data_IF_062984727303
#
_entry.id   IF_062984727303
#
_cell.length_a   1.000
_cell.length_b   1.000
_cell.length_c   1.000
_cell.angle_alpha   90.00
_cell.angle_beta   90.00
_cell.angle_gamma   90.00
#
_symmetry.space_group_name_H-M   'P 1'
#
loop_
_entity.id
_entity.type
_entity.pdbx_description
1 polymer ?
#
# COMPACT_ATOMS: atom_id res chain seq x y z
N UNK A 1 -11.92 -15.95 11.56
CA UNK A 1 -10.39 -16.02 10.75
C UNK A 1 -9.39 -15.46 12.46
N UNK A 2 -8.45 -16.74 12.58
CA UNK A 2 -8.05 -16.89 14.01
C UNK A 2 -6.49 -16.06 13.74
N UNK A 3 -5.51 -15.03 13.85
CA UNK A 3 -4.61 -15.14 13.58
C UNK A 3 -3.46 -15.23 14.64
N UNK A 4 -2.77 -15.96 13.89
CA UNK A 4 -1.83 -17.29 14.19
C UNK A 4 -1.08 -16.23 16.10
N UNK A 5 -0.71 -16.84 17.34
CA UNK A 5 -0.13 -16.38 18.09
C UNK A 5 1.12 -16.00 18.02
N UNK A 6 1.15 -14.83 18.45
CA UNK A 6 2.41 -13.99 18.65
C UNK A 6 2.61 -12.85 17.23
N UNK A 7 1.21 -13.12 16.04
CA UNK A 7 1.73 -12.79 14.66
C UNK A 7 1.87 -11.34 14.91
N UNK A 8 2.75 -10.13 14.48
CA UNK A 8 2.60 -9.21 14.42
C UNK A 8 2.68 -8.32 12.65
N UNK A 9 1.57 -7.56 12.60
CA UNK A 9 0.99 -6.70 12.05
C UNK A 9 1.12 -4.90 11.90
N UNK A 10 2.02 -5.09 10.71
CA UNK A 10 2.40 -3.49 10.03
C UNK A 10 0.93 -3.22 9.30
N UNK A 11 0.58 -1.86 10.42
CA UNK A 11 -0.67 -0.87 9.38
C UNK A 11 -0.15 0.36 9.21
N UNK A 12 0.65 0.24 7.96
CA UNK A 12 0.92 1.84 7.91
C UNK A 12 -0.32 3.02 7.14
N UNK A 13 -0.30 3.87 7.39
CA UNK A 13 -1.33 4.60 7.68
C UNK A 13 -2.63 3.87 8.59
N UNK A 14 -2.35 3.52 9.19
CA UNK A 14 -3.15 2.86 10.65
C UNK A 14 -3.77 4.16 11.21
N UNK A 15 -3.34 5.78 11.14
CA UNK A 15 -3.99 6.95 11.70
C UNK A 15 -5.01 7.43 10.64
N UNK A 16 -4.70 6.44 9.66
CA UNK A 16 -6.00 7.40 8.24
C UNK A 16 -7.54 7.01 8.44
N UNK A 17 -8.16 7.26 7.70
CA UNK A 17 -9.61 6.79 7.64
C UNK A 17 -9.97 5.28 7.54
N UNK A 18 -9.30 4.82 6.71
CA UNK A 18 -9.17 3.08 6.54
C UNK A 18 -8.30 2.57 7.00
N UNK A 19 -7.12 2.67 7.57
CA UNK A 19 -6.40 2.31 8.62
C UNK A 19 -7.21 2.23 9.68
N UNK A 20 -7.41 3.63 10.35
CA UNK A 20 -8.21 3.23 11.76
C UNK A 20 -9.32 2.39 11.82
N UNK A 21 -10.02 2.05 11.03
CA UNK A 21 -11.30 1.42 11.25
C UNK A 21 -10.36 -0.30 11.29
N UNK A 22 -9.40 -0.44 10.04
CA UNK A 22 -8.41 -1.55 9.59
C UNK A 22 -8.06 -2.23 10.95
N UNK A 23 -7.67 -1.77 12.09
CA UNK A 23 -6.86 -1.12 13.50
C UNK A 23 -7.99 -1.83 14.17
N UNK A 24 -8.82 -1.28 14.13
CA UNK A 24 -10.14 -1.43 15.02
C UNK A 24 -10.66 -3.39 14.99
N UNK A 25 -10.81 -3.43 13.36
CA UNK A 25 -11.25 -4.87 13.12
C UNK A 25 -10.59 -5.88 13.21
N UNK A 26 -8.77 -5.58 12.90
CA UNK A 26 -7.97 -6.24 13.94
C UNK A 26 -7.82 -7.09 15.04
N UNK A 27 -8.34 -5.93 16.23
CA UNK A 27 -8.46 -6.25 17.74
C UNK A 27 -9.65 -6.89 18.17
N UNK A 28 -10.92 -6.05 17.12
CA UNK A 28 -12.15 -7.42 17.23
C UNK A 28 -12.09 -8.34 17.03
N UNK A 29 -10.97 -9.04 15.94
CA UNK A 29 -10.87 -10.38 15.55
C UNK A 29 -9.89 -10.97 16.69
N UNK A 30 -9.06 -10.60 17.40
CA UNK A 30 -8.40 -11.17 18.52
C UNK A 30 -6.77 -11.06 18.37
N UNK A 31 -6.41 -10.01 17.32
CA UNK A 31 -5.30 -10.02 17.34
C UNK A 31 -4.46 -8.67 18.44
N UNK A 32 -3.68 -8.97 19.67
CA UNK A 32 -3.18 -8.25 20.61
C UNK A 32 -2.29 -6.93 20.14
N UNK A 33 -3.32 -5.89 20.98
CA UNK A 33 -2.72 -4.45 20.19
C UNK A 33 -1.33 -4.51 20.80
N UNK A 34 -0.15 -5.10 21.43
CA UNK A 34 1.09 -4.87 20.98
C UNK A 34 1.71 -5.34 19.75
N UNK A 35 1.07 -6.17 19.17
CA UNK A 35 1.23 -6.30 18.01
C UNK A 35 0.59 -5.89 16.62
N UNK A 36 0.03 -4.81 16.88
CA UNK A 36 -0.30 -4.09 15.80
C UNK A 36 0.63 -3.18 15.75
N UNK A 37 1.18 -2.85 15.02
CA UNK A 37 1.97 -1.70 14.67
C UNK A 37 1.63 -0.96 13.96
N UNK A 38 1.64 1.07 14.17
CA UNK A 38 0.69 1.36 13.34
C UNK A 38 1.18 3.09 13.19
N UNK A 39 2.38 3.27 12.80
CA UNK A 39 3.37 4.02 12.63
C UNK A 39 3.03 5.46 12.33
N UNK A 40 2.88 7.09 12.81
CA UNK A 40 2.59 7.92 12.10
C UNK A 40 3.80 8.24 11.07
N UNK A 41 3.50 9.16 10.08
CA UNK A 41 4.18 9.51 9.40
C UNK A 41 5.43 10.88 9.99
N UNK A 42 5.16 11.54 10.84
CA UNK A 42 6.01 12.13 11.41
C UNK A 42 6.84 11.33 12.33
N UNK A 43 6.87 9.83 12.64
CA UNK A 43 7.65 9.63 13.55
C UNK A 43 8.37 8.37 12.68
N UNK A 44 7.75 8.24 11.36
CA UNK A 44 8.74 7.06 10.36
C UNK A 44 8.10 7.55 9.61
N UNK A 45 8.71 8.25 8.58
CA UNK A 45 8.77 8.75 7.31
C UNK A 45 9.24 7.15 6.30
N UNK A 46 8.15 6.92 5.49
CA UNK A 46 8.48 5.97 4.98
C UNK A 46 8.95 6.31 3.23
N UNK A 47 9.13 7.51 3.07
CA UNK A 47 10.23 7.80 1.95
C UNK A 47 11.61 7.74 2.56
N UNK A 48 12.11 7.24 3.41
CA UNK A 48 13.43 7.42 3.83
C UNK A 48 13.25 5.47 3.58
N UNK A 49 14.57 4.99 3.24
CA UNK A 49 15.00 3.39 3.44
C UNK A 49 15.23 2.92 4.63
N UNK A 50 15.88 3.50 5.49
CA UNK A 50 16.24 3.43 6.78
C UNK A 50 14.60 3.22 7.92
N UNK A 51 13.63 4.07 7.72
CA UNK A 51 12.58 3.94 8.20
C UNK A 51 11.78 2.61 7.77
N UNK A 52 11.93 2.46 6.10
CA UNK A 52 11.42 1.35 6.17
C UNK A 52 12.04 -0.12 6.63
N UNK A 53 13.13 0.21 6.86
CA UNK A 53 13.88 -1.42 7.51
C UNK A 53 13.44 -1.55 8.38
N UNK A 54 13.41 0.02 9.52
CA UNK A 54 13.17 -0.36 10.45
C UNK A 54 11.34 -0.75 10.51
N UNK A 55 10.53 -0.24 10.03
CA UNK A 55 9.18 -0.62 9.82
C UNK A 55 9.07 -2.05 10.06
N UNK A 56 9.86 -2.66 9.26
CA UNK A 56 9.59 -4.25 8.64
C UNK A 56 10.02 -5.37 9.68
N UNK A 57 10.95 -4.43 10.64
CA UNK A 57 11.92 -5.40 11.99
C UNK A 57 10.70 -6.62 12.81
N UNK A 58 10.29 -7.79 12.96
CA UNK A 58 10.18 -8.78 13.28
C UNK A 58 8.83 -8.48 12.79
N UNK A 59 8.21 -8.36 11.80
CA UNK A 59 6.63 -8.19 11.06
C UNK A 59 6.06 -9.54 10.59
N UNK A 60 5.57 -10.32 10.25
CA UNK A 60 5.06 -11.19 9.58
C UNK A 60 3.93 -10.87 8.53
N UNK A 61 3.41 -9.83 8.63
CA UNK A 61 2.20 -8.90 8.20
C UNK A 61 2.46 -7.48 7.86
N UNK A 62 2.49 -7.28 6.28
CA UNK A 62 2.17 -5.81 6.02
C UNK A 62 1.37 -5.59 5.56
N UNK A 63 0.60 -4.74 5.78
CA UNK A 63 -0.64 -3.68 5.64
C UNK A 63 -0.57 -2.54 4.33
N UNK A 64 -0.23 -2.09 3.59
CA UNK A 64 0.37 -0.66 3.18
C UNK A 64 -0.83 0.09 2.65
N UNK A 65 -1.33 1.07 3.69
CA UNK A 65 -2.68 1.77 3.02
C UNK A 65 -1.88 3.46 3.13
N UNK A 66 -0.85 3.64 3.55
CA UNK A 66 0.00 4.87 3.56
C UNK A 66 0.07 5.59 2.42
N UNK A 67 -0.33 6.19 2.12
CA UNK A 67 -0.34 7.26 0.58
C UNK A 67 -0.44 8.73 0.93
N UNK A 68 0.34 9.85 0.00
CA UNK A 68 -0.36 11.03 0.17
C UNK A 68 -1.33 11.63 -1.01
N UNK A 69 -2.36 11.84 -0.50
CA UNK A 69 -3.74 11.95 -1.28
C UNK A 69 -3.86 13.46 -1.16
N UNK A 70 -4.93 14.23 -2.44
CA UNK A 70 -5.50 15.09 -2.14
C UNK A 70 -6.57 15.29 -2.66
N UNK A 71 -7.40 16.25 -3.16
CA UNK A 71 -8.25 16.65 -4.28
C UNK A 71 -8.41 17.28 -5.23
N UNK A 72 -9.00 16.98 -6.39
CA UNK A 72 -8.81 17.32 -7.79
C UNK A 72 -7.62 18.42 -7.88
N UNK A 73 -8.27 19.69 -7.09
CA UNK A 73 -6.81 21.19 -7.01
C UNK A 73 -5.53 20.57 -6.52
N UNK A 74 -5.78 19.91 -5.50
CA UNK A 74 -4.30 19.25 -5.20
C UNK A 74 -3.70 18.54 -6.14
N UNK A 75 -4.64 17.57 -6.61
CA UNK A 75 -3.53 16.69 -7.48
C UNK A 75 -3.04 17.83 -9.10
N UNK A 76 -3.80 18.45 -8.93
CA UNK A 76 -3.58 19.41 -10.42
C UNK A 76 -2.09 20.44 -10.16
N UNK A 77 -2.40 20.41 -8.53
CA UNK A 77 -1.31 21.36 -8.73
C UNK A 77 0.22 21.01 -7.95
N UNK A 78 -0.07 19.20 -7.49
CA UNK A 78 1.25 18.93 -7.40
C UNK A 78 1.37 17.73 -7.42
N UNK A 79 1.53 16.88 -8.93
CA UNK A 79 1.35 15.95 -9.71
C UNK A 79 2.82 15.26 -9.50
N UNK A 80 3.99 15.95 -9.52
CA UNK A 80 5.32 15.16 -9.14
C UNK A 80 5.71 15.00 -7.27
N UNK A 81 5.08 15.53 -6.91
CA UNK A 81 5.20 15.23 -5.64
C UNK A 81 4.08 13.62 -4.89
N UNK A 82 3.26 14.20 -5.93
CA UNK A 82 2.18 13.02 -6.01
C UNK A 82 3.02 11.64 -5.90
N UNK A 83 3.46 11.79 -7.48
CA UNK A 83 3.79 10.43 -7.92
C UNK A 83 5.27 10.26 -7.44
N UNK A 84 6.28 11.07 -7.13
CA UNK A 84 7.13 10.76 -5.92
C UNK A 84 6.77 9.89 -4.46
N UNK A 85 6.03 10.78 -3.81
CA UNK A 85 5.64 10.48 -2.30
C UNK A 85 5.32 8.88 -2.67
N UNK A 86 4.33 8.80 -3.13
CA UNK A 86 3.54 7.64 -3.03
C UNK A 86 4.55 6.02 -3.88
N UNK A 87 5.30 6.62 -4.93
CA UNK A 87 6.15 5.16 -5.32
C UNK A 87 7.30 5.19 -4.61
N UNK A 88 7.78 6.30 -4.09
CA UNK A 88 9.29 5.25 -3.08
C UNK A 88 8.43 4.98 -1.90
N UNK A 89 7.70 5.46 -1.07
CA UNK A 89 7.00 5.31 -0.05
C UNK A 89 6.66 3.13 -0.14
N UNK A 90 5.81 3.18 -1.30
CA UNK A 90 5.44 1.24 -1.34
C UNK A 90 6.56 0.78 -1.89
N UNK A 91 7.61 1.36 -3.31
CA UNK A 91 8.94 0.37 -3.49
C UNK A 91 9.68 -0.05 -2.37
N UNK A 92 9.70 0.91 -1.65
CA UNK A 92 10.85 0.91 -0.35
C UNK A 92 10.76 0.17 0.58
N UNK A 93 9.27 0.14 1.10
CA UNK A 93 8.40 -0.96 2.01
C UNK A 93 8.39 -1.86 1.52
N UNK A 94 7.87 -2.22 0.40
CA UNK A 94 7.48 -3.50 -0.37
C UNK A 94 9.25 -4.45 -0.48
N UNK A 95 10.39 -3.42 -0.64
CA UNK A 95 11.69 -4.16 -0.77
C UNK A 95 12.29 -4.37 0.36
N UNK A 96 11.90 -3.54 1.31
CA UNK A 96 12.83 -3.83 3.11
C UNK A 96 11.82 -5.01 3.47
N UNK A 97 10.28 -5.40 3.53
CA UNK A 97 9.35 -6.08 3.68
C UNK A 97 10.10 -7.62 3.15
N UNK A 98 10.60 -7.60 1.58
CA UNK A 98 10.93 -8.96 1.05
C UNK A 98 12.52 -8.89 1.64
N UNK A 99 13.75 -8.37 1.78
CA UNK A 99 14.39 -8.86 3.06
C UNK A 99 14.40 -8.90 4.24
N UNK A 100 13.79 -8.50 4.78
CA UNK A 100 13.02 -9.18 6.09
C UNK A 100 12.28 -10.44 6.53
N UNK A 101 12.50 -10.86 5.67
CA UNK A 101 11.07 -12.28 5.11
C UNK A 101 9.91 -11.76 5.91
N UNK A 102 9.52 -10.92 5.49
CA UNK A 102 7.77 -10.47 5.60
C UNK A 102 7.19 -11.76 5.08
N UNK A 103 6.25 -13.00 5.81
CA UNK A 103 5.25 -13.41 5.18
C UNK A 103 4.54 -13.74 4.19
N UNK A 104 4.08 -11.73 4.42
CA UNK A 104 2.44 -11.30 3.56
C UNK A 104 2.49 -9.83 3.56
N UNK A 105 2.67 -9.58 2.21
CA UNK A 105 2.14 -8.38 2.12
C UNK A 105 1.54 -7.50 1.57
N UNK A 106 0.41 -7.02 1.89
CA UNK A 106 -0.77 -6.34 1.01
C UNK A 106 -0.53 -4.59 0.55
N UNK A 107 -0.66 -4.60 -1.01
CA UNK A 107 -0.35 -3.21 -1.24
C UNK A 107 -1.73 -2.97 -1.16
N UNK A 108 -2.20 -1.75 -1.12
CA UNK A 108 -3.68 -1.30 -1.34
C UNK A 108 -3.71 -0.04 -2.66
N UNK A 109 -4.21 -0.55 -3.76
CA UNK A 109 -4.27 0.27 -4.89
C UNK A 109 -5.40 1.45 -4.82
N UNK A 110 -5.68 1.53 -6.11
CA UNK A 110 -7.16 2.59 -6.50
C UNK A 110 -7.35 2.44 -7.61
N UNK A 111 -8.56 3.00 -7.56
CA UNK A 111 -9.94 3.28 -9.34
C UNK A 111 -8.89 3.71 -9.48
N UNK A 112 -8.19 4.90 -9.28
CA UNK A 112 -7.71 6.04 -10.15
C UNK A 112 -6.09 5.35 -11.22
N UNK A 113 -6.08 3.94 -10.84
CA UNK A 113 -5.26 3.24 -11.48
C UNK A 113 -5.88 2.48 -13.14
N UNK A 114 -7.22 2.46 -13.38
CA UNK A 114 -7.64 2.50 -14.58
C UNK A 114 -7.50 3.68 -15.22
N UNK A 115 -7.92 2.59 -16.63
CA UNK A 115 -7.41 3.48 -17.72
C UNK A 115 -8.99 5.10 -17.86
N UNK A 116 -8.97 6.03 -18.05
CA UNK A 116 -9.84 7.23 -18.21
C UNK A 116 -11.41 6.61 -18.83
N UNK A 117 -11.18 5.95 -19.86
CA UNK A 117 -12.45 5.16 -20.43
C UNK A 117 -12.61 3.81 -20.46
N UNK A 118 -12.14 2.93 -19.27
CA UNK A 118 -12.89 1.75 -18.75
C UNK A 118 -14.09 1.66 -18.77
N UNK A 119 -14.74 0.83 -19.16
CA UNK A 119 -16.10 0.24 -19.43
C UNK A 119 -16.43 0.09 -17.94
N UNK A 120 -17.69 -0.05 -17.36
CA UNK A 120 -18.29 -0.41 -16.25
C UNK A 120 -19.31 -1.67 -16.18
N UNK A 121 -19.21 -2.39 -15.46
CA UNK A 121 -18.35 -2.68 -14.30
C UNK A 121 -17.02 -2.49 -14.83
N UNK A 122 -15.63 -2.14 -14.19
CA UNK A 122 -14.32 -2.39 -14.33
C UNK A 122 -14.19 -3.92 -13.91
N UNK A 123 -12.83 -4.47 -14.49
CA UNK A 123 -12.47 -5.58 -14.96
C UNK A 123 -11.20 -5.25 -14.50
N UNK A 124 -10.11 -6.10 -13.80
CA UNK A 124 -8.65 -6.24 -13.38
C UNK A 124 -8.05 -5.84 -14.59
N UNK A 125 -8.47 -6.86 -15.64
CA UNK A 125 -7.94 -7.26 -17.01
C UNK A 125 -7.64 -6.25 -17.82
N UNK A 126 -8.75 -5.20 -17.77
CA UNK A 126 -8.42 -4.20 -17.93
C UNK A 126 -7.81 -2.43 -17.43
N UNK A 127 -6.75 -3.00 -16.71
CA UNK A 127 -6.10 -2.16 -16.00
C UNK A 127 -5.02 -1.20 -16.81
N UNK A 128 -4.54 -2.35 -17.65
CA UNK A 128 -3.39 -2.20 -18.69
C UNK A 128 -4.15 -1.69 -20.18
N UNK A 129 -5.23 -1.49 -20.36
CA UNK A 129 -5.80 -0.97 -21.98
C UNK A 129 -5.58 0.34 -22.23
N UNK A 130 -5.03 1.53 -21.30
CA UNK A 130 -5.24 2.51 -21.39
C UNK A 130 -4.05 3.98 -20.28
N UNK A 131 -4.37 4.94 -20.48
CA UNK A 131 -3.64 6.10 -19.89
C UNK A 131 -4.89 6.20 -18.46
N UNK A 132 -4.32 6.75 -17.50
CA UNK A 132 -5.32 7.27 -16.51
C UNK A 132 -6.07 8.23 -16.70
N UNK A 133 -7.09 9.03 -15.92
CA UNK A 133 -7.48 10.20 -16.10
C UNK A 133 -5.90 11.15 -15.74
N UNK A 134 -6.01 12.60 -15.97
CA UNK A 134 -4.47 13.06 -16.56
C UNK A 134 -4.15 13.47 -14.67
N UNK A 135 -5.62 14.29 -14.00
CA UNK A 135 -5.20 14.89 -13.20
C UNK A 135 -5.06 13.55 -11.59
N UNK A 136 -5.50 12.20 -12.19
CA UNK A 136 -5.23 11.21 -11.20
C UNK A 136 -4.08 10.13 -11.38
N UNK A 137 -3.58 10.29 -13.09
CA UNK A 137 -2.26 9.91 -13.22
C UNK A 137 -1.35 9.62 -12.22
N UNK A 138 -0.59 10.82 -12.23
CA UNK A 138 0.47 10.53 -11.13
C UNK A 138 0.38 9.83 -9.88
N UNK A 139 -0.85 9.60 -9.37
CA UNK A 139 -1.24 9.34 -8.15
C UNK A 139 -1.34 7.70 -8.66
N UNK A 140 -2.63 7.87 -9.21
CA UNK A 140 -2.54 6.04 -9.70
C UNK A 140 -1.26 4.97 -10.62
N UNK A 141 -0.87 6.23 -11.05
CA UNK A 141 0.45 4.92 -11.76
C UNK A 141 1.30 4.69 -10.22
N UNK A 142 1.83 5.86 -9.46
CA UNK A 142 2.54 5.38 -8.70
C UNK A 142 2.07 4.06 -7.66
N UNK A 143 1.00 4.17 -7.31
CA UNK A 143 0.20 3.09 -6.52
C UNK A 143 0.02 1.54 -7.81
N UNK A 144 -0.26 1.63 -9.32
CA UNK A 144 -0.02 0.57 -10.10
C UNK A 144 1.60 -0.21 -10.05
N UNK A 145 2.55 0.90 -9.80
CA UNK A 145 4.11 0.57 -10.10
C UNK A 145 3.93 -1.15 -8.31
N UNK A 146 3.50 -0.60 -7.35
CA UNK A 146 3.38 -1.65 -6.67
C UNK A 146 2.56 -3.34 -7.17
N UNK A 147 1.58 -3.28 -7.99
CA UNK A 147 1.50 -4.82 -8.54
C UNK A 147 2.60 -4.84 -9.22
N UNK A 148 3.13 -4.21 -10.49
CA UNK A 148 4.06 -4.67 -11.37
C UNK A 148 5.00 -5.28 -10.05
N UNK A 149 5.70 -4.66 -9.10
CA UNK A 149 6.78 -5.06 -8.27
C UNK A 149 6.17 -6.20 -7.48
N UNK A 150 4.94 -6.22 -7.16
CA UNK A 150 4.50 -7.60 -6.47
C UNK A 150 4.82 -8.85 -7.46
N UNK A 151 4.24 -8.65 -8.44
CA UNK A 151 4.21 -9.12 -9.70
C UNK A 151 5.58 -10.24 -10.14
N UNK A 152 6.47 -9.54 -10.12
CA UNK A 152 7.82 -9.78 -10.33
C UNK A 152 8.71 -10.20 -8.81
N UNK A 153 8.03 -9.93 -7.83
CA UNK A 153 8.82 -9.78 -6.64
C UNK A 153 8.31 -11.78 -6.66
N UNK A 154 7.05 -11.87 -6.80
CA UNK A 154 7.12 -13.18 -6.81
C UNK A 154 7.15 -14.15 -7.58
N UNK A 155 7.14 -13.37 -8.95
CA UNK A 155 8.36 -14.73 -9.68
C UNK A 155 9.42 -15.13 -9.61
N UNK A 156 10.38 -14.16 -8.78
CA UNK A 156 11.66 -13.89 -8.72
C UNK A 156 12.27 -14.47 -7.57
N UNK A 157 11.70 -14.27 -6.15
CA UNK A 157 11.92 -14.47 -4.82
C UNK A 157 10.80 -15.44 -4.27
N UNK A 158 9.62 -15.70 -5.24
CA UNK A 158 7.99 -16.39 -4.02
C UNK A 158 7.69 -15.84 -3.12
N UNK A 159 7.67 -14.28 -3.22
CA UNK A 159 7.62 -13.48 -2.47
C UNK A 159 6.10 -13.32 -2.38
N UNK A 160 5.21 -13.49 -1.00
CA UNK A 160 3.84 -13.39 -1.11
C UNK A 160 3.25 -11.70 -0.94
N UNK A 161 3.23 -11.35 -1.70
CA UNK A 161 2.48 -10.03 -2.62
C UNK A 161 1.22 -10.10 -2.74
N UNK A 162 0.00 -9.31 -2.27
CA UNK A 162 -1.24 -8.82 -3.49
C UNK A 162 -1.63 -7.69 -3.06
N UNK A 163 -2.15 -7.50 -4.33
CA UNK A 163 -2.26 -6.02 -4.40
C UNK A 163 -4.32 -6.29 -4.51
N UNK A 164 -4.96 -4.95 -3.50
CA UNK A 164 -5.90 -4.90 -3.74
C UNK A 164 -6.44 -3.84 -4.81
N UNK A 165 -7.73 -3.71 -5.06
CA UNK A 165 -8.15 -2.27 -6.18
C UNK A 165 -9.49 -2.52 -5.46
N UNK A 166 -9.58 -1.38 -4.30
CA UNK A 166 -10.79 -0.97 -3.40
C UNK A 166 -11.27 -0.22 -4.23
N UNK A 167 -12.68 -0.65 -5.11
CA UNK A 167 -13.66 0.73 -5.43
C UNK A 167 -14.48 1.31 -4.39
N UNK A 168 -14.36 2.50 -4.24
CA UNK A 168 -15.56 3.62 -3.36
C UNK A 168 -16.84 4.23 -4.36
#
# INVERSE_FOLDING_TARGET
>A
MTFQDGMTVLVTGGAGFLGSALVRTLKEHGLAEENIRAPRSRDLDLRRWENCVEAVQDVDLVIHLAAKVGGIGYNMENPGSLFYDNAIMGIQLMEAARQADVKKFVAVGTICAYPKFTPVPFREEELWNGYPEETNAPYGLAKKMLLVQAQAYRQQYGFNAIYLLPVN
#
